data_IF_849953236316
#
_entry.id   IF_849953236316
#
_cell.length_a   1.000
_cell.length_b   1.000
_cell.length_c   1.000
_cell.angle_alpha   90.00
_cell.angle_beta   90.00
_cell.angle_gamma   90.00
#
_symmetry.space_group_name_H-M   'P 1'
#
loop_
_entity.id
_entity.type
_entity.pdbx_description
1 polymer ?
#
# COMPACT_ATOMS: atom_id res chain seq x y z
N UNK A 1 -35.00 4.06 32.15
CA UNK A 1 -35.07 4.74 30.99
C UNK A 1 -33.97 6.30 31.37
N UNK A 2 -32.82 6.42 30.50
CA UNK A 2 -33.05 6.43 29.12
C UNK A 2 -31.39 6.16 29.40
N UNK A 3 -30.87 5.12 28.45
CA UNK A 3 -29.94 5.00 28.07
C UNK A 3 -29.54 6.08 26.40
N UNK A 4 -28.56 6.68 26.63
CA UNK A 4 -28.01 6.99 25.68
C UNK A 4 -26.36 8.32 25.34
N UNK A 5 -25.54 7.73 26.27
CA UNK A 5 -24.26 8.56 26.29
C UNK A 5 -23.16 7.87 25.86
N UNK A 6 -23.37 6.97 24.55
CA UNK A 6 -22.21 5.84 24.33
C UNK A 6 -21.48 6.22 22.72
N UNK A 7 -21.71 7.51 22.92
CA UNK A 7 -21.00 7.54 21.31
C UNK A 7 -19.52 8.22 21.16
N UNK A 8 -18.86 8.82 21.85
CA UNK A 8 -17.96 9.65 22.04
C UNK A 8 -16.37 9.32 22.34
N UNK A 9 -16.08 7.77 22.74
CA UNK A 9 -14.85 7.55 23.14
C UNK A 9 -14.32 6.47 22.55
N UNK A 10 -14.24 6.70 20.85
CA UNK A 10 -13.49 6.40 20.26
C UNK A 10 -11.57 7.27 20.98
N UNK A 11 -10.84 6.75 21.69
CA UNK A 11 -10.37 7.58 22.36
C UNK A 11 -8.89 7.74 21.55
N UNK A 12 -7.78 8.20 21.35
CA UNK A 12 -6.92 8.35 20.45
C UNK A 12 -6.07 6.21 20.54
N UNK A 13 -5.89 5.88 21.56
CA UNK A 13 -5.75 4.48 21.39
C UNK A 13 -6.02 3.64 20.12
N UNK A 14 -7.39 3.83 19.83
CA UNK A 14 -7.95 3.47 18.60
C UNK A 14 -7.56 3.88 17.23
N UNK A 15 -7.35 4.83 17.38
CA UNK A 15 -7.01 5.90 16.09
C UNK A 15 -5.46 5.67 15.76
N UNK A 16 -4.24 5.59 16.82
CA UNK A 16 -3.53 4.26 17.08
C UNK A 16 -3.55 3.38 16.24
N UNK A 17 -3.69 2.30 16.55
CA UNK A 17 -3.89 1.05 16.14
C UNK A 17 -4.67 0.75 14.28
N UNK A 18 -5.64 2.16 14.13
CA UNK A 18 -5.59 2.04 13.14
C UNK A 18 -4.85 2.33 12.14
N UNK A 19 -4.02 3.61 12.20
CA UNK A 19 -2.44 3.97 12.04
C UNK A 19 -1.77 2.74 11.80
N UNK A 20 -1.37 2.09 12.48
CA UNK A 20 -0.02 1.26 12.86
C UNK A 20 -0.90 0.23 11.60
N UNK A 21 -2.14 -0.68 11.67
CA UNK A 21 -2.38 -1.48 11.02
C UNK A 21 -2.21 -0.94 9.27
N UNK A 22 -2.60 0.30 8.90
CA UNK A 22 -2.25 1.14 7.77
C UNK A 22 -0.85 0.50 7.59
N UNK A 23 -0.27 1.53 8.37
CA UNK A 23 1.45 1.55 7.97
C UNK A 23 1.96 0.10 7.93
N UNK A 24 1.23 -1.10 8.74
CA UNK A 24 1.87 -2.61 8.01
C UNK A 24 1.32 -2.92 6.71
N UNK A 25 0.52 -2.69 6.72
CA UNK A 25 -0.33 -3.23 5.24
C UNK A 25 0.54 -2.50 4.14
N UNK A 26 0.96 -0.80 4.30
CA UNK A 26 1.22 -0.50 3.07
C UNK A 26 2.82 -0.98 3.12
N UNK A 27 3.29 -1.18 4.10
CA UNK A 27 4.74 -1.67 3.95
C UNK A 27 4.96 -3.13 3.48
N UNK A 28 3.71 -4.06 4.17
CA UNK A 28 3.65 -5.43 3.44
C UNK A 28 3.23 -5.40 1.48
N UNK A 29 2.20 -4.60 1.26
CA UNK A 29 2.16 -4.69 -0.14
C UNK A 29 3.08 -3.99 -0.91
N UNK A 30 4.14 -2.97 -0.50
CA UNK A 30 4.82 -2.06 -1.26
C UNK A 30 6.07 -2.71 -1.27
N UNK A 31 6.97 -3.46 -0.50
CA UNK A 31 7.68 -4.69 -0.47
C UNK A 31 7.47 -6.02 -1.21
N UNK A 32 6.04 -6.21 -1.11
CA UNK A 32 5.88 -7.29 -1.64
C UNK A 32 6.05 -7.19 -3.43
N UNK A 33 5.07 -6.09 -4.03
CA UNK A 33 5.11 -5.47 -5.02
C UNK A 33 6.55 -5.29 -6.04
N UNK A 34 7.45 -4.30 -5.19
CA UNK A 34 8.35 -3.94 -5.82
C UNK A 34 9.26 -5.22 -5.63
N UNK A 35 9.33 -6.12 -4.61
CA UNK A 35 9.96 -7.50 -5.21
C UNK A 35 10.06 -8.51 -6.35
N UNK A 36 8.48 -8.36 -7.00
CA UNK A 36 7.97 -8.94 -8.34
C UNK A 36 8.47 -8.24 -8.72
N UNK A 37 8.12 -6.88 -8.99
CA UNK A 37 8.73 -6.21 -9.82
C UNK A 37 10.21 -6.17 -10.50
N UNK A 38 10.91 -6.28 -9.37
CA UNK A 38 12.42 -5.93 -9.66
C UNK A 38 13.04 -7.72 -10.17
N UNK A 39 12.50 -8.75 -9.61
CA UNK A 39 12.73 -9.78 -10.23
C UNK A 39 12.04 -9.84 -11.66
N UNK A 40 10.96 -9.36 -11.85
CA UNK A 40 10.35 -9.27 -13.52
C UNK A 40 11.28 -8.65 -14.56
N UNK A 41 11.86 -7.77 -14.00
CA UNK A 41 12.82 -6.66 -14.64
C UNK A 41 13.97 -7.71 -15.02
N UNK A 42 14.35 -8.12 -13.87
CA UNK A 42 15.85 -8.50 -13.72
C UNK A 42 15.73 -10.25 -14.81
N UNK A 43 14.59 -10.68 -14.73
CA UNK A 43 14.50 -12.00 -15.62
C UNK A 43 14.34 -11.68 -17.34
N UNK A 44 13.53 -10.31 -17.19
CA UNK A 44 13.19 -9.77 -18.36
C UNK A 44 12.00 -10.26 -19.09
N UNK A 45 10.73 -10.21 -17.87
CA UNK A 45 9.75 -10.31 -18.19
C UNK A 45 8.65 -9.29 -17.87
N UNK A 46 7.25 -9.28 -18.27
CA UNK A 46 6.46 -8.32 -18.05
C UNK A 46 6.21 -8.18 -16.54
N UNK A 47 6.41 -7.27 -15.87
CA UNK A 47 6.36 -7.05 -14.51
C UNK A 47 4.82 -6.61 -14.16
N UNK A 48 3.68 -6.74 -15.21
CA UNK A 48 2.27 -6.31 -14.99
C UNK A 48 1.91 -7.84 -15.14
N UNK A 49 2.27 -8.83 -15.70
CA UNK A 49 1.96 -10.15 -15.49
C UNK A 49 2.55 -11.00 -14.18
N UNK A 50 2.74 -10.35 -13.55
CA UNK A 50 3.67 -10.63 -12.27
C UNK A 50 3.17 -10.38 -11.17
N UNK A 51 2.46 -9.22 -10.98
CA UNK A 51 2.13 -9.05 -9.89
C UNK A 51 0.74 -9.21 -9.35
N UNK A 52 0.10 -9.72 -8.45
CA UNK A 52 -0.69 -10.75 -8.43
C UNK A 52 -1.70 -9.18 -7.75
N UNK A 53 -3.07 -9.29 -8.36
CA UNK A 53 -4.15 -7.93 -8.37
C UNK A 53 -4.54 -8.36 -6.84
N UNK A 54 -4.72 -7.30 -5.86
CA UNK A 54 -5.21 -7.25 -5.04
C UNK A 54 -6.95 -6.64 -4.93
N UNK A 55 -7.86 -7.33 -3.98
CA UNK A 55 -8.87 -7.33 -4.41
C UNK A 55 -9.75 -5.52 -3.74
N UNK A 56 -8.68 -5.28 -2.46
CA UNK A 56 -8.71 -3.54 -1.86
C UNK A 56 -8.44 -2.90 -3.25
N UNK A 57 -9.39 -2.02 -3.57
CA UNK A 57 -8.99 -0.74 -4.79
C UNK A 57 -8.01 -0.05 -4.48
N UNK A 58 -8.05 0.62 -3.52
CA UNK A 58 -6.82 1.71 -2.54
C UNK A 58 -5.16 0.65 -2.78
N UNK A 59 -5.44 -0.73 -2.36
CA UNK A 59 -3.71 -1.37 -2.62
C UNK A 59 -3.85 -1.14 -4.09
N UNK A 60 -4.61 -1.91 -4.77
CA UNK A 60 -4.34 -2.14 -6.49
C UNK A 60 -4.12 -0.75 -6.82
N UNK A 61 -4.18 0.37 -6.59
CA UNK A 61 -3.97 1.86 -6.89
C UNK A 61 -2.26 1.76 -6.41
N UNK A 62 -2.03 1.07 -5.59
CA UNK A 62 -0.69 1.35 -5.36
C UNK A 62 0.09 0.62 -5.90
N UNK A 63 -0.55 -0.80 -6.36
CA UNK A 63 0.62 -1.90 -7.65
C UNK A 63 0.75 -1.00 -8.76
N UNK A 64 -0.63 -0.42 -8.95
CA UNK A 64 -0.70 0.10 -10.37
C UNK A 64 0.15 1.18 -10.33
N UNK A 65 0.53 1.98 -9.62
CA UNK A 65 1.36 3.33 -9.34
C UNK A 65 2.81 2.73 -9.13
N UNK A 66 3.35 1.67 -8.33
CA UNK A 66 4.34 1.36 -8.65
C UNK A 66 4.86 0.78 -10.05
N UNK A 67 3.92 0.33 -10.62
CA UNK A 67 3.95 -0.57 -12.25
C UNK A 67 4.41 0.36 -13.41
N UNK A 68 3.33 1.43 -13.14
CA UNK A 68 3.56 2.55 -13.92
C UNK A 68 5.06 3.55 -13.42
N UNK A 69 5.68 3.74 -12.49
CA UNK A 69 7.28 4.17 -12.04
C UNK A 69 8.00 3.34 -12.31
N UNK A 70 7.83 1.75 -12.41
CA UNK A 70 8.92 1.17 -12.71
C UNK A 70 8.80 1.32 -14.55
N UNK A 71 8.31 1.02 -15.38
CA UNK A 71 8.26 1.90 -17.04
C UNK A 71 8.38 2.40 -16.95
N UNK A 72 8.70 3.78 -16.32
CA UNK A 72 8.88 5.39 -16.35
C UNK A 72 10.94 5.38 -16.11
N UNK A 73 11.04 4.73 -15.01
CA UNK A 73 12.10 5.06 -14.89
C UNK A 73 12.91 3.18 -14.48
N UNK A 74 13.38 2.69 -15.23
CA UNK A 74 13.80 1.35 -15.14
C UNK A 74 14.98 1.20 -14.19
N UNK A 75 15.76 1.87 -14.11
CA UNK A 75 17.24 2.31 -13.06
C UNK A 75 16.79 2.31 -11.41
N UNK A 76 15.17 2.42 -10.93
CA UNK A 76 14.95 2.42 -9.76
C UNK A 76 15.19 0.73 -9.36
N UNK A 77 15.81 0.78 -8.02
CA UNK A 77 16.41 -0.18 -7.14
C UNK A 77 14.85 -0.82 -7.15
N UNK A 78 15.14 -2.20 -5.88
CA UNK A 78 14.07 -2.63 -5.42
C UNK A 78 13.46 -1.74 -4.17
N UNK A 79 14.39 -0.88 -3.15
CA UNK A 79 13.91 -0.19 -1.94
C UNK A 79 13.75 0.96 -2.28
N UNK A 80 14.05 1.83 -3.75
CA UNK A 80 13.50 2.97 -3.97
C UNK A 80 11.88 2.89 -4.57
N UNK A 81 11.54 1.25 -4.93
CA UNK A 81 10.22 1.17 -5.70
C UNK A 81 9.33 0.83 -4.45
N UNK A 82 9.41 0.32 -3.55
CA UNK A 82 9.35 -0.20 -1.91
C UNK A 82 8.64 1.47 -1.52
N UNK A 83 9.98 2.03 -1.40
CA UNK A 83 9.10 3.58 -0.64
C UNK A 83 8.60 4.41 -1.22
N UNK A 84 8.70 3.89 -2.50
CA UNK A 84 7.67 4.95 -3.46
C UNK A 84 6.20 4.39 -3.16
N UNK A 85 6.33 3.42 -3.14
CA UNK A 85 4.51 2.56 -2.91
C UNK A 85 4.21 2.49 -1.80
N UNK A 86 5.54 2.56 -0.60
CA UNK A 86 4.73 3.11 0.87
C UNK A 86 4.10 4.35 0.99
N UNK A 87 4.79 5.32 0.52
CA UNK A 87 4.73 6.86 0.26
C UNK A 87 3.31 7.13 -0.09
N UNK A 88 2.82 6.31 -1.42
CA UNK A 88 1.98 6.66 -1.80
C UNK A 88 0.56 5.61 -1.20
N UNK A 89 1.15 4.35 -0.81
CA UNK A 89 -0.49 3.92 -0.24
C UNK A 89 -0.51 4.74 1.08
N UNK A 90 0.35 5.23 2.13
CA UNK A 90 0.08 6.05 3.32
C UNK A 90 -0.69 7.64 2.99
N UNK A 91 -0.36 7.97 1.67
CA UNK A 91 -1.12 9.62 1.67
C UNK A 91 -2.62 8.99 0.78
N UNK A 92 -2.69 7.86 0.51
CA UNK A 92 -3.91 7.98 -0.23
C UNK A 92 -4.96 6.47 0.41
N UNK A 93 -4.39 6.85 1.83
CA UNK A 93 -5.47 5.41 2.78
C UNK A 93 -6.81 6.31 2.77
N UNK A 94 -7.85 5.33 2.70
CA UNK A 94 -8.92 5.50 3.30
C UNK A 94 -9.20 6.68 4.12
N UNK A 95 -10.34 7.55 4.26
CA UNK A 95 -10.75 7.98 5.25
C UNK A 95 -11.73 7.80 5.98
N UNK A 96 -12.72 7.33 5.05
CA UNK A 96 -13.86 7.11 5.79
C UNK A 96 -14.21 5.49 5.93
N UNK A 97 -14.39 4.96 7.34
CA UNK A 97 -15.22 3.39 7.71
C UNK A 97 -16.14 4.27 9.14
#
# INVERSE_FOLDING_TARGET
MVALLLGFLAGPAAAQEVSESVKRTCRSIADRTARTIAYAVRANIDPATQVQRVPDSWLEGVQAHMLLAASRAPHLTEAELAALGYSYCVSRRPTDR
#
